data_IF_663149421988
#
_entry.id   IF_663149421988
#
_cell.length_a   1.000
_cell.length_b   1.000
_cell.length_c   1.000
_cell.angle_alpha   90.00
_cell.angle_beta   90.00
_cell.angle_gamma   90.00
#
_symmetry.space_group_name_H-M   'P 1'
#
loop_
_entity.id
_entity.type
_entity.pdbx_description
1 polymer ?
#
# COMPACT_ATOMS: atom_id res chain seq x y z
N UNK A 1 -13.64 -1.03 6.16
CA UNK A 1 -14.69 0.21 5.47
C UNK A 1 -14.23 1.49 5.79
N UNK A 2 -14.15 2.56 4.94
CA UNK A 2 -14.06 3.96 5.56
C UNK A 2 -14.25 4.67 4.44
N UNK A 3 -15.33 6.11 5.00
CA UNK A 3 -15.98 6.22 3.93
C UNK A 3 -15.73 8.23 4.50
N UNK A 4 -15.47 9.06 3.31
CA UNK A 4 -15.05 10.51 3.18
C UNK A 4 -15.57 11.00 2.62
N UNK A 5 -15.24 12.45 3.21
CA UNK A 5 -15.57 13.46 1.78
C UNK A 5 -15.24 15.04 2.07
N UNK A 6 -14.71 15.73 0.84
CA UNK A 6 -14.55 17.31 1.44
C UNK A 6 -15.02 17.90 0.63
N UNK A 7 -15.68 19.22 1.08
CA UNK A 7 -16.21 19.86 -0.16
C UNK A 7 -15.59 21.48 0.07
N UNK A 8 -15.96 21.71 -1.30
CA UNK A 8 -15.31 22.86 -1.31
C UNK A 8 -16.62 23.81 -2.28
N UNK A 9 -16.25 25.40 -2.38
CA UNK A 9 -16.51 26.30 -2.67
C UNK A 9 -16.05 27.14 -3.33
N UNK A 10 -15.60 27.09 -4.49
CA UNK A 10 -14.69 27.84 -5.48
C UNK A 10 -15.22 27.84 -6.79
N UNK A 11 -14.11 29.30 -7.49
CA UNK A 11 -14.51 29.39 -8.90
C UNK A 11 -13.15 28.78 -9.58
N UNK A 12 -13.79 28.07 -10.55
CA UNK A 12 -12.87 26.86 -11.63
C UNK A 12 -13.65 27.44 -12.86
N UNK A 13 -12.78 26.70 -13.93
CA UNK A 13 -13.36 26.67 -15.08
C UNK A 13 -14.44 25.82 -15.17
N UNK A 14 -15.09 25.44 -16.14
CA UNK A 14 -16.47 24.50 -16.01
C UNK A 14 -16.06 23.10 -16.55
N UNK A 15 -14.77 23.13 -17.41
CA UNK A 15 -13.70 21.92 -18.17
C UNK A 15 -13.60 21.33 -17.02
N UNK A 16 -12.91 21.90 -15.41
CA UNK A 16 -12.80 21.28 -14.14
C UNK A 16 -14.21 20.25 -13.81
N UNK A 17 -14.83 20.65 -14.07
CA UNK A 17 -16.11 19.65 -13.77
C UNK A 17 -17.13 18.88 -14.97
N UNK A 18 -15.77 18.70 -15.87
CA UNK A 18 -16.38 17.64 -17.00
C UNK A 18 -17.49 19.16 -17.88
N UNK A 19 -17.80 19.90 -18.22
CA UNK A 19 -18.50 20.49 -18.60
C UNK A 19 -18.06 21.26 -19.86
N UNK A 20 -18.49 21.52 -21.25
CA UNK A 20 -17.86 21.71 -22.37
C UNK A 20 -17.76 22.85 -22.75
N UNK A 21 -17.50 24.11 -21.37
CA UNK A 21 -17.29 25.47 -21.41
C UNK A 21 -16.02 25.74 -20.42
N UNK A 22 -15.04 27.00 -21.60
CA UNK A 22 -13.77 27.21 -20.82
C UNK A 22 -13.68 28.57 -20.03
N UNK A 23 -14.92 29.06 -19.98
CA UNK A 23 -15.29 30.00 -18.96
C UNK A 23 -15.70 29.67 -17.39
N UNK A 24 -15.12 30.66 -16.11
CA UNK A 24 -15.14 30.18 -14.94
C UNK A 24 -16.18 30.77 -14.06
N UNK A 25 -16.77 29.81 -13.16
CA UNK A 25 -17.79 29.94 -12.37
C UNK A 25 -17.74 29.87 -11.11
N UNK A 26 -17.98 29.76 -9.84
CA UNK A 26 -18.04 29.48 -8.67
C UNK A 26 -19.21 28.59 -8.77
N UNK A 27 -18.25 27.27 -8.27
CA UNK A 27 -19.08 25.83 -7.98
C UNK A 27 -18.88 25.15 -6.26
N UNK A 28 -20.21 24.95 -6.17
CA UNK A 28 -19.96 24.00 -4.37
C UNK A 28 -19.77 22.26 -4.76
N UNK A 29 -18.75 21.74 -4.75
CA UNK A 29 -18.45 20.46 -5.18
C UNK A 29 -18.29 19.23 -4.13
N UNK A 30 -18.02 18.47 -3.99
CA UNK A 30 -17.82 17.27 -3.21
C UNK A 30 -16.65 16.45 -3.40
N UNK A 31 -15.70 16.39 -3.40
CA UNK A 31 -14.73 14.99 -3.50
C UNK A 31 -15.09 14.03 -2.70
N UNK A 32 -15.46 13.09 -2.83
CA UNK A 32 -15.58 12.10 -1.82
C UNK A 32 -15.18 10.62 -2.31
N UNK A 33 -14.62 9.48 -0.87
CA UNK A 33 -13.81 8.27 -1.43
C UNK A 33 -14.67 7.09 -0.61
N UNK A 34 -14.60 5.97 -0.64
CA UNK A 34 -15.87 4.95 -0.59
C UNK A 34 -13.93 3.95 -0.36
N UNK A 35 -13.95 3.17 0.57
CA UNK A 35 -12.91 2.51 0.89
C UNK A 35 -13.49 0.86 1.59
N UNK A 36 -12.85 -0.13 0.99
CA UNK A 36 -12.78 -1.33 1.39
C UNK A 36 -11.94 -1.94 1.67
N UNK A 37 -11.44 -2.54 3.27
CA UNK A 37 -9.96 -2.87 3.34
C UNK A 37 -10.24 -4.53 4.38
N UNK A 38 -9.61 -5.21 3.48
CA UNK A 38 -9.94 -7.02 4.05
C UNK A 38 -8.55 -7.07 3.77
N UNK A 39 -8.10 -8.07 4.89
CA UNK A 39 -6.49 -8.53 4.91
C UNK A 39 -6.69 -10.02 6.29
N UNK A 40 -5.90 -10.69 6.46
CA UNK A 40 -5.66 -11.72 7.18
C UNK A 40 -4.33 -11.80 7.41
N UNK A 41 -3.75 -12.79 8.56
CA UNK A 41 -2.34 -12.96 8.97
C UNK A 41 -2.66 -14.33 9.18
N UNK A 42 -1.59 -15.18 8.63
CA UNK A 42 -1.24 -16.59 9.69
C UNK A 42 0.60 -16.39 9.84
N UNK A 43 0.22 -17.06 11.43
CA UNK A 43 1.61 -17.22 11.65
C UNK A 43 1.85 -18.66 12.39
N UNK A 44 3.13 -19.55 11.90
CA UNK A 44 3.19 -20.65 13.07
C UNK A 44 4.76 -20.59 13.29
N UNK A 45 5.10 -21.00 14.81
CA UNK A 45 6.39 -21.30 15.41
C UNK A 45 6.51 -22.50 15.80
N UNK A 46 7.48 -23.16 15.31
CA UNK A 46 8.31 -24.23 16.20
C UNK A 46 9.49 -23.96 16.16
N UNK A 47 9.32 -24.28 17.73
CA UNK A 47 10.62 -24.39 18.70
C UNK A 47 11.48 -25.83 19.13
N UNK A 48 12.37 -25.95 18.92
CA UNK A 48 13.16 -27.24 19.26
C UNK A 48 14.51 -26.89 19.66
N UNK A 49 15.32 -27.93 20.10
CA UNK A 49 16.74 -27.97 20.24
C UNK A 49 17.18 -28.55 19.17
N UNK A 50 18.23 -27.73 18.37
CA UNK A 50 18.89 -26.95 18.22
C UNK A 50 18.42 -25.84 17.44
N UNK A 51 17.07 -26.31 16.56
CA UNK A 51 16.59 -25.21 15.64
C UNK A 51 15.45 -24.29 16.03
N UNK A 52 14.85 -23.13 16.17
CA UNK A 52 13.81 -22.73 16.06
C UNK A 52 13.28 -22.04 14.19
N UNK A 53 12.17 -22.22 14.41
CA UNK A 53 11.10 -21.80 12.99
C UNK A 53 10.27 -21.03 13.13
N UNK A 54 10.02 -20.01 11.96
CA UNK A 54 8.97 -19.54 12.55
C UNK A 54 8.62 -19.01 10.83
N UNK A 55 7.28 -19.03 10.60
CA UNK A 55 6.81 -19.28 8.95
C UNK A 55 5.43 -18.75 9.20
N UNK A 56 5.06 -17.65 8.18
CA UNK A 56 3.77 -16.74 8.32
C UNK A 56 3.54 -16.10 7.19
N UNK A 57 2.21 -15.44 6.75
CA UNK A 57 1.94 -14.55 5.73
C UNK A 57 1.08 -13.77 5.93
N UNK A 58 1.04 -12.74 5.42
CA UNK A 58 -0.47 -11.54 5.25
C UNK A 58 -0.76 -11.48 3.74
N UNK A 59 -2.03 -11.43 3.59
CA UNK A 59 -2.75 -11.20 2.60
C UNK A 59 -3.62 -10.02 2.92
N UNK A 60 -3.71 -8.81 1.61
CA UNK A 60 -4.72 -7.20 1.83
C UNK A 60 -5.17 -7.25 0.68
N UNK A 61 -6.89 -6.75 0.96
CA UNK A 61 -6.81 -6.33 -0.49
C UNK A 61 -7.78 -5.05 -0.18
N UNK A 62 -7.62 -3.98 -1.14
CA UNK A 62 -8.07 -2.51 -0.64
C UNK A 62 -8.63 -2.55 -2.37
N UNK A 63 -9.88 -1.88 -2.28
CA UNK A 63 -10.93 -1.06 -2.74
C UNK A 63 -11.33 0.37 -2.66
N UNK A 64 -10.86 0.94 -3.33
CA UNK A 64 -11.09 2.58 -3.26
C UNK A 64 -12.25 2.64 -4.67
N UNK A 65 -13.18 3.35 -4.34
CA UNK A 65 -13.50 4.44 -5.25
C UNK A 65 -13.56 5.89 -5.19
N UNK A 66 -13.27 6.68 -5.75
CA UNK A 66 -12.94 8.19 -5.66
C UNK A 66 -13.95 8.93 -6.61
N UNK A 67 -14.65 9.85 -6.38
CA UNK A 67 -15.40 10.15 -7.31
C UNK A 67 -16.14 11.99 -6.70
N UNK A 68 -16.00 12.73 -7.44
CA UNK A 68 -16.34 13.97 -7.56
C UNK A 68 -17.77 14.91 -7.74
N UNK A 69 -18.65 14.68 -7.10
CA UNK A 69 -20.22 15.41 -7.45
C UNK A 69 -20.29 17.22 -7.05
N UNK A 70 -20.91 17.50 -8.07
CA UNK A 70 -21.17 19.27 -7.97
C UNK A 70 -22.19 19.40 -7.61
N UNK A 71 -22.47 20.02 -6.35
CA UNK A 71 -24.07 19.96 -6.35
C UNK A 71 -24.64 22.02 -6.38
N UNK A 72 -23.61 22.50 -6.52
CA UNK A 72 -24.39 23.97 -6.76
C UNK A 72 -23.10 24.49 -8.31
N UNK A 73 -23.95 25.26 -8.79
CA UNK A 73 -22.89 25.94 -9.87
C UNK A 73 -23.75 27.66 -9.92
N UNK A 74 -23.02 28.34 -9.80
CA UNK A 74 -22.86 30.22 -9.98
C UNK A 74 -23.24 30.31 -11.71
N UNK A 75 -24.02 29.94 -12.14
CA UNK A 75 -24.25 30.06 -13.78
C UNK A 75 -25.33 29.72 -14.82
N UNK A 76 -25.83 30.18 -15.60
CA UNK A 76 -26.99 30.05 -16.09
C UNK A 76 -27.47 28.54 -16.58
N UNK A 77 -26.52 27.80 -16.44
CA UNK A 77 -26.42 26.57 -16.99
C UNK A 77 -27.01 25.21 -16.02
N UNK A 78 -28.12 24.83 -15.96
CA UNK A 78 -28.98 23.60 -15.74
C UNK A 78 -27.73 22.70 -15.39
N UNK A 79 -27.64 22.18 -14.32
CA UNK A 79 -26.95 20.94 -14.16
C UNK A 79 -27.83 19.63 -13.51
N UNK A 80 -27.37 18.38 -13.43
CA UNK A 80 -28.14 17.82 -12.86
C UNK A 80 -27.97 17.61 -11.09
N UNK A 81 -28.91 17.36 -10.25
CA UNK A 81 -28.77 17.32 -8.68
C UNK A 81 -27.38 16.26 -8.48
N UNK A 82 -26.65 16.64 -7.78
CA UNK A 82 -25.22 15.91 -7.41
C UNK A 82 -25.05 15.70 -8.73
N UNK A 83 -24.54 16.20 -9.64
CA UNK A 83 -23.86 15.84 -11.18
C UNK A 83 -23.12 15.55 -10.44
N UNK A 84 -22.10 14.35 -10.97
CA UNK A 84 -20.86 13.54 -10.96
C UNK A 84 -20.23 14.17 -12.04
N UNK A 85 -18.80 14.50 -11.60
CA UNK A 85 -18.13 15.05 -12.72
C UNK A 85 -16.33 14.33 -13.33
N UNK A 86 -16.18 13.21 -12.04
CA UNK A 86 -15.46 11.94 -12.38
C UNK A 86 -15.15 10.97 -11.32
N UNK A 87 -15.03 10.08 -12.12
CA UNK A 87 -15.05 8.75 -11.19
C UNK A 87 -14.08 7.76 -11.57
N UNK A 88 -13.19 7.51 -10.53
CA UNK A 88 -12.07 6.40 -10.81
C UNK A 88 -12.01 5.18 -9.30
N UNK A 89 -11.38 4.51 -9.69
CA UNK A 89 -11.25 2.85 -9.16
C UNK A 89 -10.06 2.74 -8.83
N UNK A 90 -9.48 2.29 -7.77
CA UNK A 90 -8.19 1.52 -7.36
C UNK A 90 -8.55 0.45 -6.33
N UNK A 91 -7.73 -0.45 -6.89
CA UNK A 91 -7.24 -1.98 -6.09
C UNK A 91 -6.12 -1.94 -5.73
N UNK A 92 -5.78 -2.60 -4.42
CA UNK A 92 -4.28 -2.81 -4.40
C UNK A 92 -4.73 -4.36 -3.82
N UNK A 93 -3.95 -5.36 -3.91
CA UNK A 93 -3.60 -6.50 -3.85
C UNK A 93 -2.21 -6.47 -3.45
N UNK A 94 -1.88 -6.74 -1.75
CA UNK A 94 -0.92 -7.22 -1.14
C UNK A 94 -0.40 -8.50 -0.46
N UNK A 95 0.23 -9.53 -0.75
CA UNK A 95 0.66 -10.15 0.24
C UNK A 95 1.86 -10.67 0.25
N UNK A 96 2.32 -11.08 1.21
CA UNK A 96 4.02 -11.18 1.92
C UNK A 96 3.60 -12.81 2.11
N UNK A 97 4.64 -13.99 2.34
CA UNK A 97 5.43 -15.02 2.85
C UNK A 97 6.47 -14.69 3.22
N UNK A 98 6.94 -15.09 4.83
CA UNK A 98 8.57 -15.48 4.85
C UNK A 98 8.67 -16.70 5.83
N UNK A 99 9.70 -16.93 6.05
CA UNK A 99 10.61 -17.83 6.30
C UNK A 99 11.50 -17.20 7.56
N UNK A 100 11.76 -17.58 8.73
CA UNK A 100 12.74 -17.08 9.70
C UNK A 100 13.10 -18.71 10.19
N UNK A 101 14.54 -19.07 10.21
CA UNK A 101 15.38 -19.93 11.55
C UNK A 101 16.27 -19.75 12.13
N UNK A 102 16.50 -20.00 13.27
CA UNK A 102 17.43 -19.48 14.57
C UNK A 102 17.95 -20.98 14.74
N UNK A 103 19.38 -20.93 14.23
CA UNK A 103 20.21 -22.83 15.05
C UNK A 103 20.93 -22.24 15.84
N UNK A 104 21.24 -22.66 16.60
CA UNK A 104 22.01 -22.86 17.69
C UNK A 104 22.86 -23.58 17.58
N UNK A 105 23.79 -23.40 16.53
CA UNK A 105 25.16 -24.53 16.29
C UNK A 105 26.03 -24.96 17.73
N UNK A 106 26.07 -23.60 18.50
CA UNK A 106 26.84 -24.30 19.63
C UNK A 106 26.00 -23.75 20.83
N UNK A 107 25.94 -24.78 21.57
CA UNK A 107 24.86 -24.27 22.74
C UNK A 107 25.19 -24.16 24.22
N UNK A 108 26.36 -24.11 24.85
CA UNK A 108 27.27 -24.12 26.03
C UNK A 108 27.51 -23.24 27.09
N UNK A 109 27.99 -23.21 28.00
CA UNK A 109 27.28 -21.78 29.38
C UNK A 109 28.21 -21.00 28.97
N UNK A 110 29.34 -20.93 27.96
CA UNK A 110 30.41 -19.50 27.93
C UNK A 110 30.90 -19.61 26.80
N UNK A 111 30.30 -20.25 25.86
CA UNK A 111 30.43 -20.24 24.09
C UNK A 111 29.08 -20.50 23.81
N UNK A 112 28.29 -19.85 22.72
CA UNK A 112 27.38 -19.69 22.00
C UNK A 112 27.65 -19.29 20.48
N UNK A 113 27.05 -20.26 19.72
CA UNK A 113 27.20 -20.18 18.04
C UNK A 113 25.99 -20.34 17.26
N UNK A 114 25.01 -19.16 17.38
CA UNK A 114 24.14 -18.95 16.38
C UNK A 114 23.78 -18.59 15.03
N UNK A 115 23.19 -19.22 14.16
CA UNK A 115 23.14 -18.52 12.84
C UNK A 115 21.53 -18.15 12.44
N UNK A 116 21.33 -16.79 12.33
CA UNK A 116 19.65 -17.05 11.67
C UNK A 116 19.55 -16.40 10.00
N UNK A 117 18.73 -17.12 9.77
CA UNK A 117 18.19 -16.45 8.45
C UNK A 117 16.86 -15.98 8.45
N UNK A 118 16.11 -15.14 7.39
CA UNK A 118 15.16 -14.39 7.26
C UNK A 118 14.49 -14.28 5.89
N UNK A 119 14.06 -15.38 5.38
CA UNK A 119 13.50 -14.99 4.00
C UNK A 119 12.31 -14.93 3.77
N UNK A 120 11.91 -13.20 2.84
CA UNK A 120 10.56 -12.82 2.90
C UNK A 120 10.53 -12.68 1.38
N UNK A 121 9.23 -12.66 0.86
CA UNK A 121 8.81 -12.56 -0.43
C UNK A 121 7.24 -11.75 -0.42
N UNK A 122 7.12 -10.78 -1.05
CA UNK A 122 6.16 -10.26 -1.31
C UNK A 122 5.81 -9.33 -2.39
N UNK A 123 4.67 -9.99 -3.13
CA UNK A 123 3.86 -9.25 -4.26
C UNK A 123 3.19 -8.11 -4.23
N UNK A 124 3.16 -7.36 -4.78
CA UNK A 124 2.21 -6.13 -4.62
C UNK A 124 1.92 -5.99 -6.01
N UNK A 125 0.27 -5.66 -6.15
CA UNK A 125 -0.17 -5.27 -7.57
C UNK A 125 -1.53 -4.35 -7.22
N UNK A 126 -1.34 -2.95 -8.25
CA UNK A 126 -2.12 -1.77 -7.87
C UNK A 126 -2.34 -1.38 -9.03
N UNK A 127 -3.64 -1.08 -9.24
CA UNK A 127 -4.65 -1.20 -10.81
C UNK A 127 -5.77 -0.32 -10.07
N UNK A 128 -5.41 0.63 -10.93
CA UNK A 128 -6.48 1.85 -10.96
C UNK A 128 -6.50 2.81 -12.89
N UNK A 129 -8.05 2.27 -12.72
CA UNK A 129 -9.21 2.60 -13.61
C UNK A 129 -9.69 4.04 -13.66
N UNK A 130 -10.51 4.93 -14.46
CA UNK A 130 -11.34 5.68 -14.51
C UNK A 130 -10.75 7.10 -14.86
N UNK A 131 -11.18 8.45 -14.53
CA UNK A 131 -10.79 9.95 -14.15
C UNK A 131 -9.95 9.96 -13.29
N UNK A 132 -9.13 10.90 -13.68
CA UNK A 132 -8.10 11.56 -12.63
C UNK A 132 -9.00 12.63 -12.38
N UNK A 133 -8.98 13.28 -10.87
CA UNK A 133 -9.79 14.35 -10.60
C UNK A 133 -9.02 15.74 -10.69
N UNK A 134 -7.94 16.03 -11.31
CA UNK A 134 -7.11 17.11 -11.65
C UNK A 134 -7.55 17.68 -13.28
N UNK A 135 -7.23 16.68 -14.24
CA UNK A 135 -7.19 17.14 -15.28
C UNK A 135 -8.74 16.37 -16.48
N UNK A 136 -9.40 15.25 -15.50
CA UNK A 136 -10.22 14.46 -15.93
C UNK A 136 -9.47 13.70 -17.62
N UNK A 137 -7.96 13.39 -17.32
CA UNK A 137 -7.60 12.61 -18.18
C UNK A 137 -7.84 11.10 -17.82
N UNK A 138 -8.10 10.18 -18.46
CA UNK A 138 -8.29 8.59 -18.05
C UNK A 138 -6.99 8.05 -18.15
N UNK A 139 -6.12 7.46 -17.11
CA UNK A 139 -5.25 7.39 -16.60
C UNK A 139 -5.11 6.03 -16.00
N UNK A 140 -5.27 4.67 -17.20
CA UNK A 140 -5.48 3.72 -16.53
C UNK A 140 -3.57 2.95 -16.08
N UNK A 141 -3.99 2.62 -14.89
CA UNK A 141 -2.48 1.90 -14.17
C UNK A 141 -2.77 0.39 -13.54
N UNK A 142 -1.99 -0.51 -14.29
CA UNK A 142 -1.90 -1.84 -13.68
C UNK A 142 -0.41 -2.06 -13.75
N UNK A 143 -0.12 -2.09 -12.49
CA UNK A 143 1.58 -2.34 -12.07
C UNK A 143 1.46 -3.71 -11.21
N UNK A 144 2.61 -4.54 -11.44
CA UNK A 144 3.03 -5.56 -9.89
C UNK A 144 4.14 -5.56 -9.75
N UNK A 145 4.60 -5.66 -8.93
CA UNK A 145 6.04 -5.50 -8.01
C UNK A 145 6.03 -7.17 -7.18
N UNK A 146 7.59 -7.85 -7.36
CA UNK A 146 8.35 -8.71 -6.66
C UNK A 146 9.12 -8.34 -5.90
N UNK A 147 9.11 -8.65 -4.75
CA UNK A 147 9.96 -8.03 -4.07
C UNK A 147 10.83 -9.25 -3.31
N UNK A 148 12.28 -10.11 -3.12
CA UNK A 148 12.80 -10.97 -2.48
C UNK A 148 13.87 -10.34 -1.36
N UNK A 149 13.62 -10.15 -0.06
CA UNK A 149 13.97 -10.35 0.84
C UNK A 149 14.82 -10.63 1.71
N UNK A 150 16.31 -11.44 1.43
CA UNK A 150 16.47 -11.93 2.03
C UNK A 150 17.54 -11.84 3.17
N UNK A 151 17.21 -12.52 4.24
CA UNK A 151 18.53 -11.76 5.57
C UNK A 151 19.22 -13.04 6.25
N UNK A 152 20.13 -12.95 6.25
CA UNK A 152 21.46 -14.01 7.47
C UNK A 152 22.14 -12.85 8.35
N UNK A 153 22.38 -13.72 9.08
CA UNK A 153 23.31 -13.75 10.05
C UNK A 153 24.19 -14.58 11.47
N UNK A 154 25.13 -14.04 11.74
CA UNK A 154 25.87 -15.33 12.87
C UNK A 154 26.00 -14.70 13.90
N UNK A 155 25.87 -15.00 15.25
CA UNK A 155 26.54 -14.43 16.45
C UNK A 155 26.81 -15.21 16.82
N UNK A 156 28.17 -14.82 17.33
CA UNK A 156 29.20 -15.59 18.44
C UNK A 156 29.44 -15.10 19.31
N UNK A 157 29.13 -15.61 20.72
CA UNK A 157 29.79 -15.27 21.78
C UNK A 157 30.54 -16.17 23.04
N UNK A 158 31.66 -15.80 23.48
CA UNK A 158 32.44 -16.49 24.22
C UNK A 158 32.57 -15.70 25.54
N UNK A 159 33.23 -15.97 26.22
CA UNK A 159 33.50 -15.29 27.90
C UNK A 159 33.38 -13.88 28.00
N UNK A 160 32.02 -13.22 27.59
CA UNK A 160 31.63 -11.88 27.60
C UNK A 160 32.19 -11.12 26.09
N UNK A 161 32.49 -11.77 25.78
CA UNK A 161 32.56 -10.96 24.14
C UNK A 161 31.67 -11.65 23.35
N UNK A 162 31.11 -10.50 22.34
CA UNK A 162 30.19 -10.86 21.65
C UNK A 162 30.02 -10.43 20.09
N UNK A 163 30.34 -11.13 19.13
CA UNK A 163 30.69 -10.64 18.00
C UNK A 163 29.30 -11.12 17.21
N UNK A 164 29.00 -9.96 16.21
CA UNK A 164 27.94 -10.35 15.37
C UNK A 164 28.32 -9.50 13.64
N UNK A 165 27.71 -10.33 12.95
CA UNK A 165 27.71 -10.01 11.39
C UNK A 165 26.11 -10.32 10.76
N UNK A 166 26.16 -9.45 10.02
CA UNK A 166 24.57 -9.71 9.13
C UNK A 166 24.95 -9.53 8.06
N UNK A 167 23.79 -10.12 6.74
CA UNK A 167 23.73 -9.43 5.37
C UNK A 167 22.38 -9.09 5.31
N UNK A 168 21.76 -8.14 4.70
CA UNK A 168 20.29 -8.49 4.09
C UNK A 168 20.62 -7.47 3.01
N UNK A 169 18.99 -7.92 2.00
CA UNK A 169 18.80 -7.44 0.80
C UNK A 169 17.59 -6.75 0.98
N UNK A 170 17.12 -5.63 1.29
CA UNK A 170 15.79 -4.50 1.36
C UNK A 170 15.24 -4.44 -0.41
N UNK A 171 14.38 -4.43 -0.72
CA UNK A 171 13.29 -4.05 -2.04
C UNK A 171 12.16 -3.98 -1.18
N UNK A 172 11.50 -2.26 -1.93
CA UNK A 172 10.35 -1.93 -1.39
C UNK A 172 10.05 -1.13 -2.53
N UNK A 173 8.42 -1.13 -2.39
CA UNK A 173 7.93 -0.54 -3.61
C UNK A 173 8.39 0.76 -3.46
N UNK A 174 8.05 1.70 -5.19
CA UNK A 174 8.21 2.94 -5.52
C UNK A 174 7.08 3.82 -4.83
N UNK A 175 7.53 4.83 -4.66
CA UNK A 175 6.71 5.94 -3.59
C UNK A 175 5.73 6.09 -4.81
N UNK A 176 4.41 6.89 -4.15
CA UNK A 176 3.63 7.08 -5.25
C UNK A 176 3.78 7.97 -6.53
N UNK A 177 4.77 8.84 -5.42
CA UNK A 177 5.02 10.50 -6.79
C UNK A 177 5.99 9.68 -8.28
N UNK A 178 6.17 8.51 -8.18
CA UNK A 178 7.11 8.15 -8.79
C UNK A 178 6.64 6.94 -10.45
N UNK A 179 4.71 7.24 -10.01
CA UNK A 179 4.19 6.80 -10.93
C UNK A 179 3.13 7.66 -12.10
#
# INVERSE_FOLDING_TARGET
>A
HGAGYYEQYKRKKLSYWGLPYSHKAYGMYRKQLDNHFFGGVLAAKYISEPVDLQFGGAANYYLGDHFGTLHYLEDSLIIPINYEYYRNNARKTDANIYAKANWRIINRAQEKLSLYADLQYRYVRYERNGMNDEDMSDLPLDVDFHFFNPKAGLTYQNRGHLLSASFAIANREPSRNNY
#
